data_IF_055695901508
#
_entry.id   IF_055695901508
#
_cell.length_a   1.000
_cell.length_b   1.000
_cell.length_c   1.000
_cell.angle_alpha   90.00
_cell.angle_beta   90.00
_cell.angle_gamma   90.00
#
_symmetry.space_group_name_H-M   'P 1'
#
loop_
_entity.id
_entity.type
_entity.pdbx_description
1 polymer ?
#
# COMPACT_ATOMS: atom_id res chain seq x y z
N UNK A 1 -11.49 -5.11 13.76
CA UNK A 1 -10.26 -5.83 15.02
C UNK A 1 -9.23 -6.34 14.06
N UNK A 2 -7.76 -5.39 14.12
CA UNK A 2 -6.71 -5.59 13.23
C UNK A 2 -6.16 -7.20 12.97
N UNK A 3 -6.22 -7.22 11.86
CA UNK A 3 -5.68 -8.77 11.64
C UNK A 3 -4.29 -9.13 11.27
N UNK A 4 -4.04 -10.36 11.84
CA UNK A 4 -2.55 -10.09 12.31
C UNK A 4 -1.73 -11.10 11.46
N UNK A 5 -0.51 -9.95 10.73
CA UNK A 5 0.17 -10.73 9.75
C UNK A 5 0.94 -12.00 10.43
N UNK A 6 1.49 -12.68 9.39
CA UNK A 6 2.42 -14.05 9.69
C UNK A 6 3.61 -13.78 8.91
N UNK A 7 4.43 -14.12 9.45
CA UNK A 7 5.61 -14.59 8.20
C UNK A 7 6.13 -16.07 8.70
N UNK A 8 6.27 -17.05 7.76
CA UNK A 8 6.76 -18.42 8.32
C UNK A 8 5.79 -18.67 9.52
N UNK A 9 4.91 -18.31 9.46
CA UNK A 9 3.66 -18.93 10.51
C UNK A 9 4.28 -18.55 12.31
N UNK A 10 4.50 -17.28 12.00
CA UNK A 10 5.15 -16.36 13.17
C UNK A 10 4.65 -14.92 13.46
N UNK A 11 4.13 -14.39 14.29
CA UNK A 11 3.14 -13.14 14.55
C UNK A 11 4.63 -11.89 13.47
N UNK A 12 4.28 -11.51 13.19
CA UNK A 12 4.94 -10.57 12.03
C UNK A 12 4.14 -8.85 11.78
N UNK A 13 5.60 -8.25 11.92
CA UNK A 13 5.28 -6.95 11.98
C UNK A 13 6.23 -6.01 10.96
N UNK A 14 5.63 -5.48 9.73
CA UNK A 14 6.31 -4.44 8.87
C UNK A 14 6.39 -2.99 9.39
N UNK A 15 8.00 -2.30 9.72
CA UNK A 15 7.96 -0.97 10.16
C UNK A 15 8.40 -0.41 9.21
N UNK A 16 8.73 0.88 9.69
CA UNK A 16 8.67 1.68 8.39
C UNK A 16 9.75 1.77 8.03
N UNK A 17 11.04 1.01 8.49
CA UNK A 17 12.03 0.53 8.36
C UNK A 17 12.19 -0.68 7.23
N UNK A 18 11.19 -0.73 6.73
CA UNK A 18 11.09 -1.95 5.44
C UNK A 18 10.39 -1.64 4.38
N UNK A 19 10.01 0.36 4.59
CA UNK A 19 9.41 0.28 3.62
C UNK A 19 10.74 1.40 2.54
N UNK A 20 10.32 1.20 1.19
CA UNK A 20 8.72 1.09 0.21
C UNK A 20 8.73 -0.59 -0.36
N UNK A 21 7.30 -0.38 0.47
CA UNK A 21 7.23 -2.18 -0.06
C UNK A 21 6.06 -1.86 -1.70
N UNK A 22 6.23 -2.82 -2.47
CA UNK A 22 5.58 -3.69 -3.21
C UNK A 22 5.16 -4.75 -3.61
N UNK A 23 3.55 -4.83 -3.25
CA UNK A 23 2.52 -6.19 -3.18
C UNK A 23 2.09 -6.06 -4.57
N UNK A 24 2.64 -7.32 -5.27
CA UNK A 24 1.69 -8.23 -6.55
C UNK A 24 0.74 -9.01 -6.23
N UNK A 25 -0.05 -9.12 -7.41
CA UNK A 25 -1.36 -10.35 -7.06
C UNK A 25 -2.04 -10.01 -8.34
N UNK A 26 -3.03 -10.94 -8.24
CA UNK A 26 -3.95 -11.47 -9.35
C UNK A 26 -5.04 -11.08 -8.23
N UNK A 27 -6.30 -10.89 -8.99
CA UNK A 27 -7.82 -10.80 -8.38
C UNK A 27 -7.72 -12.24 -7.42
N UNK A 28 -8.70 -11.94 -6.55
CA UNK A 28 -9.20 -12.85 -6.16
C UNK A 28 -8.29 -13.94 -4.95
N UNK A 29 -6.61 -13.82 -4.93
CA UNK A 29 -5.82 -14.29 -4.26
C UNK A 29 -5.34 -13.39 -2.98
N UNK A 30 -5.67 -12.81 -2.49
CA UNK A 30 -5.77 -12.29 -1.00
C UNK A 30 -4.77 -10.85 -1.15
N UNK A 31 -4.14 -10.30 -2.01
CA UNK A 31 -2.86 -9.85 -1.69
C UNK A 31 -3.97 -7.85 -1.78
N UNK A 32 -5.34 -7.98 -1.87
CA UNK A 32 -5.86 -6.67 -1.45
C UNK A 32 -5.97 -6.73 0.05
N UNK A 33 -6.70 -7.95 0.36
CA UNK A 33 -7.02 -7.93 1.81
C UNK A 33 -5.63 -7.58 2.86
N UNK A 34 -4.49 -8.93 2.13
CA UNK A 34 -2.89 -8.64 2.96
C UNK A 34 -2.57 -6.93 3.32
N UNK A 35 -3.00 -6.16 2.09
CA UNK A 35 -2.40 -5.13 1.79
C UNK A 35 -2.51 -3.96 2.58
N UNK A 36 -4.63 -3.74 2.62
CA UNK A 36 -4.78 -3.33 3.81
C UNK A 36 -4.48 -3.88 5.23
N UNK A 37 -5.11 -4.35 5.72
CA UNK A 37 -3.98 -4.91 7.10
C UNK A 37 -2.68 -4.85 7.21
N UNK A 38 -1.75 -4.91 6.26
CA UNK A 38 -0.72 -4.16 6.58
C UNK A 38 -0.53 -2.64 6.64
N UNK A 39 -1.03 -1.99 5.80
CA UNK A 39 -1.26 -0.58 6.36
C UNK A 39 -2.17 -0.24 7.51
N UNK A 40 -3.16 -1.38 7.92
CA UNK A 40 -3.80 -0.75 9.30
C UNK A 40 -2.27 -0.98 10.37
N UNK A 41 -2.27 -1.70 10.03
CA UNK A 41 -0.60 -2.42 11.56
C UNK A 41 0.45 -0.93 11.30
N UNK A 42 0.54 -0.75 9.64
CA UNK A 42 1.75 0.52 10.03
C UNK A 42 0.70 1.56 10.71
N UNK A 43 -0.64 1.98 10.79
CA UNK A 43 -1.05 3.07 11.45
C UNK A 43 -1.16 2.92 12.63
N UNK A 44 -1.50 0.99 12.80
CA UNK A 44 -1.79 1.03 14.69
C UNK A 44 -0.07 1.17 15.29
N UNK A 45 0.81 1.24 14.59
CA UNK A 45 2.32 1.55 15.06
C UNK A 45 2.52 3.05 15.22
N UNK A 46 1.64 3.73 15.05
CA UNK A 46 1.56 5.40 14.92
C UNK A 46 1.64 5.96 13.50
N UNK A 47 1.90 5.74 12.38
CA UNK A 47 1.78 6.40 11.15
C UNK A 47 0.83 6.74 10.18
N UNK A 48 1.18 8.34 9.90
CA UNK A 48 -0.37 8.57 9.28
C UNK A 48 -0.24 8.55 7.79
N UNK A 49 -1.35 7.90 7.34
CA UNK A 49 -1.38 7.33 6.48
C UNK A 49 -2.26 8.42 5.02
N UNK A 50 -1.35 8.43 3.66
CA UNK A 50 -2.34 8.81 2.12
C UNK A 50 -3.13 7.91 1.98
N UNK A 51 -4.68 7.45 1.23
CA UNK A 51 -5.13 6.68 1.18
C UNK A 51 -5.69 6.56 0.11
N UNK A 52 -4.90 6.25 -1.00
CA UNK A 52 -5.51 6.41 -2.36
C UNK A 52 -5.85 4.61 -3.37
N UNK A 53 -7.26 4.05 -3.08
CA UNK A 53 -8.15 3.26 -3.89
C UNK A 53 -8.83 3.54 -4.55
N UNK A 54 -8.47 2.25 -5.93
CA UNK A 54 -9.15 2.69 -7.40
C UNK A 54 -10.96 2.04 -6.37
N UNK A 55 -11.13 1.58 -5.15
CA UNK A 55 -12.62 1.04 -4.96
C UNK A 55 -12.57 1.61 -3.15
N UNK A 56 -13.75 1.55 -2.76
CA UNK A 56 -14.05 1.93 -1.09
C UNK A 56 -14.13 1.04 -0.67
N UNK A 57 -14.56 -0.21 -0.73
CA UNK A 57 -13.97 -1.52 0.17
C UNK A 57 -13.36 -1.45 1.07
N UNK A 58 -11.56 -0.94 0.20
CA UNK A 58 -9.86 -1.10 0.72
C UNK A 58 -10.71 -0.37 2.10
N UNK A 59 -11.14 0.82 2.15
CA UNK A 59 -11.43 2.24 3.08
C UNK A 59 -12.12 1.44 4.29
N UNK A 60 -13.42 0.66 3.71
CA UNK A 60 -14.03 0.08 5.03
C UNK A 60 -13.23 -0.60 5.81
N UNK A 61 -12.43 -1.59 5.23
CA UNK A 61 -11.91 -3.21 5.74
C UNK A 61 -11.36 -2.19 6.77
N UNK A 62 -10.05 -1.27 6.33
CA UNK A 62 -9.35 -0.32 7.00
C UNK A 62 -9.56 0.45 8.04
N UNK A 63 -10.72 1.17 7.91
CA UNK A 63 -11.32 0.94 8.76
C UNK A 63 -12.03 0.65 10.36
N UNK A 64 -12.65 -0.53 9.76
CA UNK A 64 -13.18 -1.79 10.38
C UNK A 64 -11.85 -2.73 11.14
N UNK A 65 -10.55 -2.33 10.88
CA UNK A 65 -9.31 -2.73 11.24
C UNK A 65 -8.68 -2.07 12.06
N UNK A 66 -8.58 -0.56 11.89
CA UNK A 66 -8.03 0.61 12.51
C UNK A 66 -9.03 0.92 13.72
N UNK A 67 -10.20 0.89 13.39
CA UNK A 67 -11.31 1.61 14.14
C UNK A 67 -11.22 3.21 14.18
N UNK A 68 -10.10 3.98 13.45
CA UNK A 68 -9.63 5.19 12.85
C UNK A 68 -11.00 5.60 11.42
N UNK A 69 -11.68 7.19 11.63
CA UNK A 69 -12.34 7.41 10.90
C UNK A 69 -11.35 8.59 9.94
N UNK A 70 -10.95 8.47 8.69
CA UNK A 70 -10.52 9.10 7.67
C UNK A 70 -11.08 9.95 7.31
N UNK A 71 -10.30 11.56 7.19
CA UNK A 71 -11.16 12.68 6.40
C UNK A 71 -11.03 12.20 4.87
N UNK A 72 -11.77 12.68 3.96
CA UNK A 72 -11.80 12.66 2.60
C UNK A 72 -11.64 14.80 2.45
N UNK A 73 -10.63 14.34 1.23
CA UNK A 73 -10.45 15.71 0.73
C UNK A 73 -11.47 16.11 -0.61
N UNK A 74 -11.63 17.25 -0.91
CA UNK A 74 -12.26 17.93 -1.94
C UNK A 74 -11.20 18.52 -2.97
N UNK A 75 -11.20 18.83 -3.90
CA UNK A 75 -10.92 19.81 -4.79
C UNK A 75 -9.92 20.97 -3.99
N UNK A 76 -11.14 21.62 -3.08
CA UNK A 76 -10.58 22.56 -2.28
C UNK A 76 -10.00 23.00 -1.06
N UNK A 77 -9.28 21.69 -0.80
CA UNK A 77 -8.96 21.12 0.64
C UNK A 77 -9.73 21.86 1.54
N UNK A 78 -11.39 22.54 1.37
CA UNK A 78 -11.79 23.36 2.17
C UNK A 78 -12.25 21.95 3.38
N UNK A 79 -12.74 21.33 2.95
CA UNK A 79 -13.41 20.08 4.22
C UNK A 79 -12.11 19.33 5.29
N UNK A 80 -10.96 20.46 5.15
CA UNK A 80 -9.64 19.65 5.79
C UNK A 80 -9.29 21.30 6.70
N UNK A 81 -10.01 22.08 7.32
CA UNK A 81 -9.40 22.80 8.28
C UNK A 81 -8.32 22.19 9.31
N UNK A 82 -7.13 22.51 9.57
CA UNK A 82 -6.24 21.92 10.00
C UNK A 82 -5.69 20.02 9.47
N UNK A 83 -5.58 20.06 8.28
CA UNK A 83 -5.46 18.82 6.99
C UNK A 83 -4.16 18.38 7.91
N UNK A 84 -2.88 19.16 8.31
CA UNK A 84 -1.86 18.66 8.15
C UNK A 84 -2.04 17.81 10.21
N UNK A 85 -3.20 17.99 10.61
CA UNK A 85 -3.40 17.20 12.09
C UNK A 85 -4.24 15.92 11.50
N UNK A 86 -4.86 15.84 10.33
CA UNK A 86 -5.23 14.46 10.12
C UNK A 86 -4.44 12.78 10.15
N UNK A 87 -4.89 12.00 10.51
CA UNK A 87 -4.13 10.66 10.88
C UNK A 87 -4.23 10.11 9.69
N UNK A 88 -5.28 10.16 9.00
CA UNK A 88 -6.19 9.33 8.05
C UNK A 88 -6.48 10.37 6.77
N UNK A 89 -6.03 9.97 5.60
CA UNK A 89 -6.58 11.31 4.73
C UNK A 89 -7.06 10.56 3.61
N UNK A 90 -8.30 10.47 3.16
CA UNK A 90 -8.64 9.18 1.99
C UNK A 90 -8.74 10.33 0.63
N UNK A 91 -7.84 10.09 -0.34
CA UNK A 91 -7.98 10.70 -1.66
C UNK A 91 -9.02 9.71 -2.41
N UNK A 92 -10.19 10.67 -3.15
CA UNK A 92 -11.41 10.24 -3.77
C UNK A 92 -10.08 9.45 -5.35
N UNK A 93 -10.79 8.14 -5.56
CA UNK A 93 -10.34 7.34 -6.85
C UNK A 93 -10.21 8.27 -8.04
N UNK A 94 -11.27 9.01 -8.12
CA UNK A 94 -12.20 10.07 -9.25
C UNK A 94 -11.17 11.53 -9.37
N UNK A 95 -9.92 11.34 -8.44
CA UNK A 95 -8.84 12.63 -8.15
C UNK A 95 -8.24 12.09 -7.62
N UNK A 96 -7.35 11.48 -8.06
CA UNK A 96 -6.25 11.21 -7.56
C UNK A 96 -4.75 11.80 -7.37
N UNK A 97 -5.38 13.40 -8.29
CA UNK A 97 -4.68 14.23 -8.36
C UNK A 97 -4.49 15.12 -7.09
N UNK A 98 -5.33 15.16 -6.35
CA UNK A 98 -5.35 15.59 -4.62
C UNK A 98 -4.35 14.90 -3.77
N UNK A 99 -3.67 13.66 -4.37
CA UNK A 99 -2.58 13.29 -3.72
C UNK A 99 -1.72 14.04 -3.84
N UNK A 100 -0.77 14.55 -4.85
CA UNK A 100 0.36 15.35 -5.69
C UNK A 100 -0.22 16.74 -5.00
N UNK A 101 -1.52 17.60 -4.85
CA UNK A 101 -1.69 18.78 -4.24
C UNK A 101 -1.46 18.42 -2.56
N UNK A 102 -1.44 17.65 -2.03
CA UNK A 102 -1.67 16.96 -0.50
C UNK A 102 0.16 17.48 -0.57
N UNK A 103 0.79 16.51 -1.27
CA UNK A 103 2.68 15.93 -1.00
C UNK A 103 2.80 17.81 -1.70
N UNK A 104 2.17 18.37 -2.29
CA UNK A 104 3.05 20.09 -2.42
C UNK A 104 2.85 21.07 -0.99
N UNK A 105 1.85 20.56 -0.48
CA UNK A 105 0.89 21.91 0.53
C UNK A 105 1.44 21.44 2.38
N UNK A 106 1.50 19.82 2.35
CA UNK A 106 1.59 19.25 3.84
C UNK A 106 3.50 18.95 3.86
N UNK A 107 4.19 19.63 4.66
CA UNK A 107 5.65 19.58 5.41
C UNK A 107 5.88 18.20 5.60
N UNK A 108 5.07 17.56 6.33
CA UNK A 108 4.79 16.02 6.91
C UNK A 108 4.52 15.18 6.26
N UNK A 109 4.10 15.51 4.97
CA UNK A 109 3.66 14.38 3.97
C UNK A 109 4.77 13.19 3.18
N UNK A 110 6.02 13.55 3.59
CA UNK A 110 7.02 12.48 3.37
C UNK A 110 7.20 11.27 4.26
N UNK A 111 6.78 12.11 5.59
CA UNK A 111 6.65 11.14 6.88
C UNK A 111 6.11 10.34 7.06
N UNK A 112 4.38 10.93 5.93
CA UNK A 112 3.09 9.81 6.06
C UNK A 112 3.50 8.49 4.95
N UNK A 113 2.72 7.55 5.72
CA UNK A 113 2.64 6.42 4.54
C UNK A 113 1.63 6.75 3.14
N UNK A 114 2.19 6.51 2.40
CA UNK A 114 1.44 6.77 1.04
C UNK A 114 1.03 5.25 0.51
N UNK A 115 -0.40 5.17 0.95
CA UNK A 115 -0.72 3.80 0.20
C UNK A 115 -1.67 3.98 -0.93
N UNK A 116 -1.01 3.34 -2.01
CA UNK A 116 -1.52 3.57 -3.54
C UNK A 116 -2.04 2.40 -3.83
N UNK A 117 -3.02 2.11 -3.74
CA UNK A 117 -3.69 0.99 -4.14
C UNK A 117 -4.34 0.55 -5.24
N UNK A 118 -4.30 -0.70 -5.97
CA UNK A 118 -4.71 -0.47 -7.11
C UNK A 118 -3.76 0.00 -8.47
N UNK A 119 -2.56 -0.11 -8.03
CA UNK A 119 -1.58 1.12 -9.20
C UNK A 119 -2.49 0.77 -10.69
N UNK A 120 -2.65 -0.26 -10.92
CA UNK A 120 -2.71 -0.61 -12.28
C UNK A 120 -3.99 0.21 -13.07
N UNK A 121 -4.96 0.82 -12.26
CA UNK A 121 -6.41 1.69 -12.56
C UNK A 121 -5.77 2.97 -12.44
N UNK A 122 -4.88 3.78 -12.28
CA UNK A 122 -3.99 4.76 -12.13
C UNK A 122 -3.50 5.38 -12.97
N UNK A 123 -3.25 6.78 -13.47
CA UNK A 123 -1.90 6.90 -14.44
C UNK A 123 -0.51 7.22 -13.87
N UNK A 124 0.32 6.96 -15.11
CA UNK A 124 1.87 6.97 -14.56
C UNK A 124 2.27 8.24 -14.10
N UNK A 125 1.17 9.45 -14.73
CA UNK A 125 2.25 10.88 -13.68
C UNK A 125 1.85 10.74 -11.99
N UNK A 126 1.16 10.12 -11.54
CA UNK A 126 1.01 10.00 -9.95
C UNK A 126 1.79 8.97 -9.40
N UNK A 127 2.24 8.09 -10.34
CA UNK A 127 3.71 7.22 -9.57
C UNK A 127 4.36 8.20 -9.86
N UNK A 128 4.93 8.34 -10.62
CA UNK A 128 6.03 9.62 -10.39
C UNK A 128 6.12 10.96 -9.95
N UNK A 129 5.30 11.50 -9.05
CA UNK A 129 5.11 12.10 -8.03
C UNK A 129 5.94 11.19 -6.76
N UNK A 130 5.02 10.36 -6.65
CA UNK A 130 5.53 9.44 -5.60
C UNK A 130 6.47 8.17 -5.33
N UNK A 131 6.85 8.12 -6.19
CA UNK A 131 8.09 7.10 -6.73
C UNK A 131 9.30 6.93 -5.30
N UNK A 132 9.75 8.85 -6.04
CA UNK A 132 10.85 8.64 -4.76
C UNK A 132 10.64 8.75 -2.89
N UNK A 133 9.33 8.84 -2.64
CA UNK A 133 8.72 8.90 -1.43
C UNK A 133 9.35 7.62 -0.45
N UNK A 134 10.08 8.01 0.89
CA UNK A 134 10.81 6.74 1.51
C UNK A 134 9.13 5.78 2.03
N UNK A 135 8.45 5.90 2.48
CA UNK A 135 7.19 5.52 3.11
C UNK A 135 6.15 5.21 2.28
N UNK A 136 6.54 4.48 0.83
CA UNK A 136 5.41 4.08 0.03
C UNK A 136 5.15 2.40 0.31
N UNK A 137 3.59 2.46 0.14
CA UNK A 137 3.14 0.84 0.12
C UNK A 137 2.37 1.00 -1.42
N UNK A 138 2.66 -0.01 -2.31
CA UNK A 138 2.22 0.08 -4.05
C UNK A 138 1.20 -1.69 -3.38
N UNK A 139 0.71 -1.48 -4.20
CA UNK A 139 -0.26 -2.73 -4.15
C UNK A 139 -0.92 -2.85 -5.61
N UNK A 140 -1.49 -3.75 -6.40
CA UNK A 140 -1.85 -3.70 -8.14
C UNK A 140 -1.41 -4.73 -8.47
N UNK A 141 -1.87 -4.88 -9.55
CA UNK A 141 -1.39 -5.79 -10.20
C UNK A 141 0.02 -5.70 -11.59
N UNK A 142 1.07 -5.86 -11.63
CA UNK A 142 2.13 -6.12 -12.47
C UNK A 142 1.50 -5.91 -13.50
N UNK A 143 1.03 -7.25 -14.04
CA UNK A 143 0.54 -7.44 -15.47
C UNK A 143 -0.43 -7.06 -15.84
N UNK A 144 -1.07 -5.77 -15.67
CA UNK A 144 -1.92 -4.57 -15.82
C UNK A 144 -2.05 -3.62 -15.86
N UNK A 145 0.16 -3.22 -15.21
CA UNK A 145 -0.06 -1.73 -15.15
C UNK A 145 0.87 -1.30 -16.66
N UNK A 146 0.13 0.01 -16.70
CA UNK A 146 1.20 0.25 -18.27
C UNK A 146 2.11 0.72 -17.85
N UNK A 147 2.95 1.17 -16.74
CA UNK A 147 4.30 1.54 -16.58
C UNK A 147 4.74 0.58 -15.33
N UNK A 148 4.49 -0.34 -15.54
CA UNK A 148 5.19 -1.68 -14.77
C UNK A 148 6.53 -1.84 -14.94
N UNK A 149 7.65 -1.65 -15.89
CA UNK A 149 8.98 -1.11 -16.03
C UNK A 149 9.45 -0.47 -15.02
N UNK A 150 8.64 0.96 -14.71
CA UNK A 150 9.36 1.79 -13.60
C UNK A 150 9.30 1.58 -12.49
N UNK A 151 8.03 0.52 -12.21
CA UNK A 151 7.79 -0.33 -11.18
C UNK A 151 8.86 -1.16 -10.73
N UNK A 152 9.14 -2.03 -11.70
CA UNK A 152 10.04 -2.84 -12.04
C UNK A 152 11.24 -2.09 -11.21
N UNK A 153 11.80 -1.49 -12.25
CA UNK A 153 13.02 -0.27 -12.14
C UNK A 153 13.60 0.46 -10.50
N UNK A 154 12.04 0.36 -9.68
CA UNK A 154 12.47 1.10 -8.66
C UNK A 154 12.94 -0.08 -7.52
N UNK A 155 13.81 0.47 -6.98
CA UNK A 155 14.85 0.09 -5.47
C UNK A 155 13.19 0.00 -4.37
N UNK A 156 13.04 -1.04 -4.11
CA UNK A 156 11.87 -1.77 -3.32
C UNK A 156 12.51 -2.11 -1.98
N UNK A 157 12.49 -1.81 -0.84
CA UNK A 157 13.10 -2.11 0.50
C UNK A 157 12.07 -3.57 0.52
N UNK A 158 10.88 -3.92 0.71
CA UNK A 158 10.27 -5.07 0.55
C UNK A 158 9.25 -5.43 -0.83
N UNK A 159 9.46 -6.67 -1.13
CA UNK A 159 8.47 -7.13 -2.22
C UNK A 159 7.32 -8.25 -1.52
N UNK A 160 6.52 -8.14 -1.96
CA UNK A 160 5.48 -9.07 -1.94
C UNK A 160 4.65 -9.81 -2.99
N UNK A 161 5.04 -10.74 -3.00
CA UNK A 161 4.24 -12.05 -4.21
C UNK A 161 3.04 -12.70 -4.09
N UNK A 162 2.01 -12.23 -4.25
CA UNK A 162 0.71 -13.35 -4.41
C UNK A 162 0.70 -14.49 -5.34
N UNK A 163 1.06 -13.93 -6.76
CA UNK A 163 1.43 -14.09 -7.78
C UNK A 163 2.53 -14.39 -8.18
N UNK A 164 2.89 -15.09 -9.64
CA UNK A 164 3.80 -14.83 -10.26
C UNK A 164 3.75 -13.61 -11.21
N UNK A 165 4.62 -12.92 -10.85
CA UNK A 165 4.00 -11.35 -12.61
C UNK A 165 5.21 -12.03 -13.90
N UNK A 166 4.64 -11.70 -15.06
CA UNK A 166 5.53 -11.57 -16.48
C UNK A 166 6.60 -10.68 -16.10
N UNK A 167 6.40 -9.59 -15.37
CA UNK A 167 7.49 -8.30 -15.75
C UNK A 167 8.43 -8.59 -14.69
N UNK A 168 8.35 -9.80 -13.46
CA UNK A 168 9.60 -9.47 -12.64
C UNK A 168 9.43 -11.61 -12.96
N UNK A 169 11.33 -11.71 -13.50
CA UNK A 169 11.72 -13.51 -13.95
C UNK A 169 12.29 -14.12 -13.29
N UNK A 170 12.88 -13.02 -12.13
CA UNK A 170 13.94 -13.54 -11.28
C UNK A 170 13.45 -13.88 -9.72
N UNK A 171 12.22 -13.59 -9.42
CA UNK A 171 11.63 -14.18 -8.22
C UNK A 171 10.84 -15.50 -8.82
N UNK A 172 12.00 -16.57 -8.04
CA UNK A 172 11.34 -17.91 -7.58
C UNK A 172 10.19 -17.78 -6.66
N UNK A 173 9.26 -17.91 -7.18
CA UNK A 173 7.70 -18.31 -5.99
C UNK A 173 7.58 -19.68 -5.27
N UNK A 174 8.25 -19.33 -4.01
CA UNK A 174 7.18 -21.35 -3.96
C UNK A 174 5.75 -21.45 -3.87
N UNK A 175 5.52 -22.81 -4.02
CA UNK A 175 3.82 -23.39 -3.76
C UNK A 175 3.17 -22.60 -2.95
N UNK A 176 2.40 -21.00 -2.94
CA UNK A 176 1.65 -20.65 -2.30
C UNK A 176 0.03 -21.33 -1.98
N UNK A 177 -0.24 -21.46 -1.01
CA UNK A 177 -1.85 -21.04 -1.40
C UNK A 177 -2.70 -20.51 -1.04
N UNK A 178 -4.19 -20.16 -1.58
CA UNK A 178 -4.89 -18.87 -1.22
C UNK A 178 -5.07 -18.35 -0.10
N UNK A 179 -4.11 -16.58 -0.22
CA UNK A 179 -4.18 -15.98 1.08
C UNK A 179 -2.85 -16.01 1.45
N UNK A 180 -1.97 -16.60 1.14
CA UNK A 180 -0.45 -16.79 1.08
C UNK A 180 0.03 -15.90 -0.20
N UNK A 181 1.31 -15.02 0.55
CA UNK A 181 2.39 -14.44 -0.70
C UNK A 181 3.39 -14.67 0.51
N UNK A 182 4.62 -14.08 -0.89
CA UNK A 182 5.62 -14.47 -0.70
C UNK A 182 6.59 -13.32 -0.43
N UNK A 183 7.41 -12.97 0.91
CA UNK A 183 7.88 -11.44 1.03
C UNK A 183 9.25 -11.77 0.68
N UNK A 184 9.84 -10.95 -0.01
CA UNK A 184 11.33 -10.83 -0.20
C UNK A 184 11.93 -9.44 0.04
N UNK A 185 12.78 -9.49 0.94
CA UNK A 185 13.52 -8.55 1.25
C UNK A 185 14.98 -8.66 1.95
N UNK A 186 15.50 -7.45 2.24
CA UNK A 186 17.13 -8.03 2.67
C UNK A 186 17.18 -8.33 3.76
N UNK A 187 16.05 -8.43 4.97
CA UNK A 187 16.28 -8.71 6.32
C UNK A 187 16.03 -9.95 6.41
N UNK A 188 15.00 -10.32 5.73
CA UNK A 188 14.11 -11.61 6.08
C UNK A 188 13.16 -11.99 4.58
N UNK A 189 12.76 -13.45 4.50
CA UNK A 189 12.24 -14.01 3.85
C UNK A 189 11.07 -14.54 4.19
N UNK A 190 10.43 -15.09 3.25
CA UNK A 190 9.28 -16.38 3.68
C UNK A 190 7.62 -15.85 3.44
N UNK A 191 7.08 -17.26 3.27
CA UNK A 191 5.51 -17.22 3.22
C UNK A 191 5.03 -16.06 4.13
N UNK A 192 4.10 -15.37 3.49
CA UNK A 192 3.70 -13.94 4.76
C UNK A 192 1.39 -14.44 4.69
N UNK A 193 1.13 -14.70 5.01
CA UNK A 193 -0.40 -14.85 5.65
C UNK A 193 -1.03 -13.75 6.30
N UNK A 194 -2.16 -13.70 6.41
CA UNK A 194 -3.18 -13.31 7.62
C UNK A 194 -3.46 -14.47 8.54
N UNK A 195 -3.05 -14.51 9.92
CA UNK A 195 -4.24 -15.24 11.09
C UNK A 195 -5.47 -15.15 10.42
N UNK A 196 -6.22 -16.29 10.18
CA UNK A 196 -7.90 -16.44 10.49
C UNK A 196 -8.55 -17.01 11.58
#
# INVERSE_FOLDING_TARGET
MLKQILLNSKRFHIQQKDLPVLIHGDSGIGASLFSVSLVSDLHKQGLDVFFLSGYSWARNEFEEQTGAKGVFIDSNFSNATNIASKKVIFIPSEQPELLVGLLDRLNDAPERVIFFKNFELFEEPIFLRIKSLPNLVLMGNLDKCSYADQLVAKNWQTKIFFSASKQISDVKLPPLEKYQGYLESTAQNGIVSLKQ
#
